data_IF_663494731018
#
_entry.id   IF_663494731018
#
_cell.length_a   1.000
_cell.length_b   1.000
_cell.length_c   1.000
_cell.angle_alpha   90.00
_cell.angle_beta   90.00
_cell.angle_gamma   90.00
#
_symmetry.space_group_name_H-M   'P 1'
#
loop_
_entity.id
_entity.type
_entity.pdbx_description
1 polymer ?
#
# COMPACT_ATOMS: atom_id res chain seq x y z
N UNK A 1 -5.40 -12.74 7.29
CA UNK A 1 -5.37 -13.29 8.15
C UNK A 1 -4.48 -12.95 9.14
N UNK A 2 -4.55 -12.41 10.45
CA UNK A 2 -4.31 -11.78 11.41
C UNK A 2 -2.95 -13.53 11.78
N UNK A 3 -1.79 -12.92 11.28
CA UNK A 3 -0.88 -13.82 11.85
C UNK A 3 -0.69 -13.79 13.26
N UNK A 4 -1.04 -14.88 14.57
CA UNK A 4 -0.99 -14.90 15.72
C UNK A 4 0.39 -15.16 15.90
N UNK A 5 1.12 -15.26 15.47
CA UNK A 5 2.92 -15.47 15.52
C UNK A 5 3.41 -14.14 15.69
N UNK A 6 3.25 -13.02 14.89
CA UNK A 6 3.36 -11.29 14.74
C UNK A 6 2.95 -11.07 15.99
N UNK A 7 1.60 -11.04 16.76
CA UNK A 7 1.06 -10.09 17.52
C UNK A 7 2.11 -11.28 19.02
N UNK A 8 2.07 -12.16 18.95
CA UNK A 8 2.74 -12.72 20.15
C UNK A 8 4.43 -12.40 20.45
N UNK A 9 5.06 -12.57 19.33
CA UNK A 9 6.16 -12.16 19.21
C UNK A 9 6.46 -10.84 19.56
N UNK A 10 6.10 -9.72 19.04
CA UNK A 10 5.80 -8.23 19.38
C UNK A 10 5.33 -8.02 20.75
N UNK A 11 4.55 -8.88 21.33
CA UNK A 11 4.09 -9.02 22.79
C UNK A 11 5.54 -9.46 23.86
N UNK A 12 6.10 -10.41 22.86
CA UNK A 12 7.30 -11.12 23.96
C UNK A 12 8.44 -10.00 23.61
N UNK A 13 8.41 -9.09 22.48
CA UNK A 13 9.58 -8.08 22.44
C UNK A 13 9.55 -6.83 23.19
N UNK A 14 7.73 -6.47 23.55
CA UNK A 14 7.65 -5.56 24.58
C UNK A 14 8.04 -5.77 26.02
N UNK A 15 7.61 -6.95 26.28
CA UNK A 15 8.26 -7.69 27.60
C UNK A 15 9.71 -7.80 27.94
N UNK A 16 10.62 -7.24 27.12
CA UNK A 16 11.89 -7.08 27.28
C UNK A 16 12.12 -6.00 28.19
N UNK A 17 11.06 -4.96 27.37
CA UNK A 17 11.13 -3.70 28.41
C UNK A 17 11.42 -2.72 27.29
N UNK A 18 11.51 -1.43 27.71
CA UNK A 18 11.43 -0.10 26.17
C UNK A 18 10.00 -0.06 26.08
N UNK A 19 9.57 0.61 24.84
CA UNK A 19 8.47 1.68 24.59
C UNK A 19 7.84 0.29 23.37
N UNK A 20 6.68 1.05 22.37
CA UNK A 20 6.42 0.27 21.64
C UNK A 20 6.95 0.21 20.55
N UNK A 21 8.12 1.30 20.20
CA UNK A 21 8.55 1.78 18.77
C UNK A 21 10.19 0.72 19.09
N UNK A 22 10.67 0.61 20.21
CA UNK A 22 11.37 0.06 20.43
C UNK A 22 11.37 -1.55 20.25
N UNK A 23 10.09 -2.51 20.33
CA UNK A 23 9.56 -4.11 20.55
C UNK A 23 9.49 -3.72 18.75
N UNK A 24 8.76 -2.78 18.01
CA UNK A 24 8.48 -2.51 16.64
C UNK A 24 9.77 -3.01 15.55
N UNK A 25 10.70 -2.15 16.43
CA UNK A 25 12.00 -1.76 15.29
C UNK A 25 12.71 -3.37 15.49
N UNK A 26 12.59 -3.65 17.24
CA UNK A 26 13.06 -5.21 16.74
C UNK A 26 12.96 -6.26 16.08
N UNK A 27 11.53 -6.01 16.17
CA UNK A 27 10.39 -7.19 15.59
C UNK A 27 10.48 -7.17 14.34
N UNK A 28 10.16 -6.02 13.34
CA UNK A 28 10.44 -5.74 11.83
C UNK A 28 11.48 -6.58 11.36
N UNK A 29 12.43 -6.48 11.24
CA UNK A 29 13.89 -7.28 10.81
C UNK A 29 13.60 -8.54 10.59
N UNK A 30 12.82 -9.47 11.74
CA UNK A 30 12.51 -10.73 11.53
C UNK A 30 11.42 -10.99 10.93
N UNK A 31 10.65 -10.13 10.98
CA UNK A 31 9.55 -10.58 9.49
C UNK A 31 9.70 -10.94 8.08
N UNK A 32 9.41 -11.96 7.78
CA UNK A 32 9.31 -12.65 6.15
C UNK A 32 8.15 -12.12 5.47
N UNK A 33 8.15 -11.73 4.42
CA UNK A 33 7.03 -11.93 2.99
C UNK A 33 6.71 -10.01 3.35
N UNK A 34 5.67 -10.16 2.29
CA UNK A 34 4.56 -8.61 2.54
C UNK A 34 3.84 -8.50 3.43
N UNK A 35 3.70 -7.50 3.88
CA UNK A 35 3.17 -6.78 4.93
C UNK A 35 2.79 -5.37 5.08
N UNK A 36 1.21 -5.39 5.18
CA UNK A 36 0.99 -3.38 6.01
C UNK A 36 0.88 -3.72 7.15
N UNK A 37 1.52 -3.02 8.05
CA UNK A 37 0.84 -3.69 9.33
C UNK A 37 0.41 -1.96 10.67
N UNK A 38 -0.74 -1.86 11.18
CA UNK A 38 -0.80 -0.60 12.26
C UNK A 38 -0.77 -1.84 13.54
N UNK A 39 0.32 -1.07 14.35
CA UNK A 39 0.47 -1.10 15.86
C UNK A 39 -0.15 -0.55 16.56
N UNK A 40 -1.21 -0.58 17.91
CA UNK A 40 -1.23 -0.02 19.13
C UNK A 40 -1.06 -0.65 20.39
N UNK A 41 -0.56 0.43 21.57
CA UNK A 41 -0.35 -0.08 22.49
C UNK A 41 -1.46 0.04 23.50
N UNK A 42 -2.63 -1.26 24.17
CA UNK A 42 -3.69 -0.71 25.18
C UNK A 42 -3.08 0.44 26.15
N UNK A 43 -2.21 0.11 26.78
CA UNK A 43 -1.64 1.41 27.89
C UNK A 43 -1.24 2.71 27.10
N UNK A 44 -0.87 2.57 26.03
CA UNK A 44 -0.59 4.41 25.42
C UNK A 44 -1.68 4.08 23.72
N UNK A 45 -2.86 4.76 23.81
CA UNK A 45 -3.76 4.71 22.84
C UNK A 45 -3.67 5.50 21.98
N UNK A 46 -2.59 6.57 22.30
CA UNK A 46 -2.13 7.71 21.41
C UNK A 46 -1.56 7.90 20.46
N UNK A 47 -1.04 6.84 20.38
CA UNK A 47 0.52 6.33 19.40
C UNK A 47 0.13 5.32 18.39
N UNK A 48 0.08 5.24 17.70
CA UNK A 48 0.08 4.18 16.47
C UNK A 48 1.89 4.16 16.01
N UNK A 49 1.93 2.63 15.52
CA UNK A 49 3.01 2.55 14.95
C UNK A 49 2.75 1.82 13.87
N UNK A 50 2.92 2.23 12.29
CA UNK A 50 3.00 1.53 11.09
C UNK A 50 3.90 0.98 10.53
N UNK A 51 3.93 0.17 9.78
CA UNK A 51 5.26 -0.44 9.17
C UNK A 51 4.46 -0.97 8.06
N UNK A 52 5.49 -1.39 7.34
CA UNK A 52 5.66 -1.75 5.52
C UNK A 52 6.61 -2.60 4.79
N UNK A 53 6.16 -3.36 4.07
CA UNK A 53 7.14 -3.84 3.27
C UNK A 53 6.25 -4.52 2.17
N UNK A 54 6.23 -4.49 1.18
CA UNK A 54 5.75 -5.46 -0.13
C UNK A 54 4.31 -4.75 -0.38
N UNK A 55 3.95 -4.13 0.50
CA UNK A 55 2.45 -3.95 0.85
C UNK A 55 2.47 -2.23 0.72
N UNK A 56 1.69 -1.33 -0.15
CA UNK A 56 1.93 -0.19 0.08
C UNK A 56 1.04 0.45 1.52
N UNK A 57 1.71 1.50 1.61
CA UNK A 57 1.14 2.13 2.86
C UNK A 57 0.72 3.39 2.93
N UNK A 58 0.16 4.59 3.55
CA UNK A 58 0.13 5.65 3.20
C UNK A 58 -0.67 6.57 4.95
N UNK A 59 -0.11 7.84 4.87
CA UNK A 59 -0.07 8.39 6.16
C UNK A 59 -1.28 9.71 5.75
N UNK A 60 -2.71 10.02 5.81
CA UNK A 60 -3.01 11.36 5.71
C UNK A 60 -2.95 12.25 6.98
N UNK A 61 -2.58 13.32 6.16
CA UNK A 61 -2.40 14.44 7.21
C UNK A 61 -3.24 15.10 7.30
N UNK A 62 -4.22 15.12 8.65
CA UNK A 62 -5.42 16.09 8.60
C UNK A 62 -5.32 17.55 10.27
N UNK A 63 -6.13 17.71 10.30
CA UNK A 63 -6.19 19.07 11.55
C UNK A 63 -6.25 18.49 12.97
N UNK A 64 -5.62 18.24 13.41
CA UNK A 64 -5.57 17.33 14.82
C UNK A 64 -5.94 15.84 14.81
N UNK A 65 -5.68 15.51 13.79
CA UNK A 65 -5.95 13.92 13.71
C UNK A 65 -4.97 13.43 12.16
N UNK A 66 -4.62 12.42 12.50
CA UNK A 66 -3.65 11.75 11.30
C UNK A 66 -4.25 10.27 10.73
N UNK A 67 -4.33 9.83 9.62
CA UNK A 67 -5.07 8.48 9.15
C UNK A 67 -4.08 8.08 8.43
N UNK A 68 -4.35 6.08 9.06
CA UNK A 68 -3.32 5.23 8.15
C UNK A 68 -4.13 4.34 6.99
N UNK A 69 -3.56 4.39 5.76
CA UNK A 69 -4.50 3.33 4.94
C UNK A 69 -3.31 2.47 3.86
N UNK A 70 -3.81 1.48 2.99
CA UNK A 70 -3.18 1.44 2.15
C UNK A 70 -3.44 1.75 0.65
N UNK A 71 -3.97 2.46 0.56
CA UNK A 71 -4.29 3.79 -0.55
C UNK A 71 -4.91 5.02 -0.26
N UNK A 72 -4.39 6.18 -0.71
CA UNK A 72 -4.84 7.28 -0.63
C UNK A 72 -6.82 7.63 -1.16
N UNK A 73 -6.68 6.37 -1.75
CA UNK A 73 -8.20 6.91 -2.38
C UNK A 73 -9.08 6.73 -1.11
N UNK A 74 -8.81 5.91 -0.10
CA UNK A 74 -9.48 5.64 0.98
C UNK A 74 -9.79 6.78 2.29
N UNK A 75 -8.87 8.47 1.99
CA UNK A 75 -8.65 8.96 2.75
C UNK A 75 -8.53 10.28 2.11
N UNK A 76 -8.73 10.12 0.68
CA UNK A 76 -9.47 11.55 0.24
C UNK A 76 -11.08 12.30 0.34
N UNK A 77 -11.95 11.57 1.38
CA UNK A 77 -12.71 12.27 1.86
C UNK A 77 -12.51 13.20 3.13
N UNK A 78 -11.29 12.91 3.48
CA UNK A 78 -11.05 13.21 4.93
C UNK A 78 -9.67 14.34 5.01
N UNK A 79 -8.60 13.78 3.72
CA UNK A 79 -7.54 14.76 3.62
C UNK A 79 -7.27 14.52 2.15
N UNK A 80 -6.53 15.47 1.99
CA UNK A 80 -5.84 15.57 0.57
C UNK A 80 -4.23 15.47 0.93
N UNK A 81 -3.55 15.97 2.16
CA UNK A 81 -2.07 15.93 2.38
C UNK A 81 -1.64 14.33 2.40
N UNK A 82 -0.69 13.76 2.08
CA UNK A 82 -0.32 12.92 2.11
C UNK A 82 1.14 12.44 2.49
N UNK A 83 1.95 11.59 2.83
CA UNK A 83 2.54 10.76 3.31
C UNK A 83 3.26 9.57 2.79
N UNK A 84 3.50 8.83 1.70
CA UNK A 84 3.68 7.86 1.13
C UNK A 84 4.80 6.86 2.19
N UNK A 85 4.91 5.96 3.02
CA UNK A 85 6.15 5.17 3.15
C UNK A 85 6.56 4.64 2.14
N UNK A 86 7.72 4.45 2.31
CA UNK A 86 8.64 3.98 1.15
C UNK A 86 9.24 2.69 1.61
N UNK A 87 9.60 1.64 1.32
CA UNK A 87 9.88 0.09 2.05
C UNK A 87 11.05 -0.33 2.56
N UNK A 88 10.10 -0.49 3.90
CA UNK A 88 10.74 -1.32 4.70
C UNK A 88 10.58 0.12 6.31
N UNK A 89 9.48 1.03 5.75
CA UNK A 89 9.48 2.63 6.59
C UNK A 89 8.57 1.88 7.45
N UNK A 90 8.90 2.43 9.12
CA UNK A 90 8.11 2.17 10.00
C UNK A 90 7.57 3.66 10.76
N UNK A 91 6.58 4.26 10.52
CA UNK A 91 6.28 5.66 11.29
C UNK A 91 5.37 5.64 12.49
N UNK A 92 5.76 6.25 13.41
CA UNK A 92 4.96 6.62 14.64
C UNK A 92 4.09 7.61 14.65
N UNK A 93 3.06 7.52 14.35
CA UNK A 93 1.78 8.29 13.67
C UNK A 93 1.11 8.75 15.75
N UNK A 94 0.94 9.94 15.78
CA UNK A 94 0.04 10.67 16.49
C UNK A 94 -0.76 11.60 16.18
N UNK A 95 -2.02 12.10 17.23
CA UNK A 95 -2.95 12.69 16.61
C UNK A 95 -2.19 14.41 16.10
N UNK A 96 -1.09 14.54 16.22
CA UNK A 96 -0.26 15.82 15.92
C UNK A 96 0.56 15.44 14.86
N UNK A 97 1.05 14.48 15.16
CA UNK A 97 2.75 14.27 14.45
C UNK A 97 2.99 12.92 13.55
N UNK A 98 3.68 13.12 12.64
CA UNK A 98 4.10 11.55 12.00
C UNK A 98 5.50 12.15 12.08
N UNK A 99 5.87 10.67 12.55
CA UNK A 99 7.68 10.75 12.18
C UNK A 99 8.35 9.27 11.69
N UNK A 100 8.87 8.99 10.74
CA UNK A 100 8.81 8.13 10.07
C UNK A 100 10.94 7.67 10.08
N UNK A 101 10.67 6.56 10.57
CA UNK A 101 12.33 5.94 10.33
C UNK A 101 12.24 4.46 8.99
N UNK A 102 13.33 4.50 8.94
CA UNK A 102 13.51 3.63 7.65
C UNK A 102 13.93 2.09 8.40
N UNK A 103 14.44 1.23 7.47
CA UNK A 103 14.22 -0.14 7.71
C UNK A 103 15.73 -0.46 8.57
N UNK A 104 16.65 1.02 8.75
CA UNK A 104 17.74 0.70 10.10
C UNK A 104 17.26 1.35 11.14
N UNK A 105 16.21 1.57 11.22
CA UNK A 105 15.75 2.46 12.18
C UNK A 105 16.53 4.26 12.44
N UNK A 106 16.80 4.69 11.82
CA UNK A 106 16.88 6.17 11.18
C UNK A 106 15.64 7.01 11.35
N UNK A 107 15.85 8.07 11.94
CA UNK A 107 14.80 9.29 11.53
C UNK A 107 15.27 9.29 10.12
N UNK A 108 14.04 9.42 8.93
CA UNK A 108 13.90 10.14 7.76
C UNK A 108 12.74 11.02 7.28
N UNK A 109 13.04 12.02 6.36
CA UNK A 109 11.69 12.75 5.92
C UNK A 109 11.38 12.70 5.06
N UNK A 110 10.41 12.09 4.94
CA UNK A 110 9.20 11.91 4.11
C UNK A 110 8.54 13.08 3.44
N UNK A 111 8.26 12.74 2.01
CA UNK A 111 7.78 14.15 0.82
C UNK A 111 6.41 13.89 1.66
N UNK A 112 5.79 14.97 2.21
CA UNK A 112 4.49 15.66 2.14
C UNK A 112 4.37 15.86 0.41
N UNK A 113 2.90 14.97 0.19
CA UNK A 113 2.28 15.17 -1.36
C UNK A 113 0.83 15.94 -1.33
N UNK A 114 0.65 16.79 -1.94
CA UNK A 114 -0.85 16.86 -1.98
C UNK A 114 -1.28 16.04 -3.29
N UNK A 115 -2.50 15.42 -2.93
CA UNK A 115 -2.81 14.68 -4.71
C UNK A 115 -3.59 15.40 -4.91
N UNK A 116 -3.69 15.35 -6.20
CA UNK A 116 -4.62 15.89 -7.04
C UNK A 116 -5.70 15.14 -7.96
N UNK A 117 -6.08 13.73 -7.35
CA UNK A 117 -6.84 12.97 -7.42
C UNK A 117 -8.79 13.55 -6.97
N UNK A 118 -9.36 13.46 -8.26
CA UNK A 118 -10.62 13.78 -7.85
C UNK A 118 -11.42 12.97 -7.08
N UNK A 119 -12.26 13.01 -6.03
CA UNK A 119 -12.66 12.56 -5.41
C UNK A 119 -13.64 11.44 -6.03
N UNK A 120 -13.90 11.71 -6.95
CA UNK A 120 -15.19 10.92 -8.20
C UNK A 120 -14.40 10.09 -8.44
N UNK A 121 -12.96 9.25 -7.95
CA UNK A 121 -12.38 7.85 -8.89
C UNK A 121 -12.74 7.05 -7.91
N UNK A 122 -13.16 7.55 -6.44
CA UNK A 122 -13.77 6.51 -5.77
C UNK A 122 -15.73 6.90 -5.09
N UNK A 123 -16.00 7.68 -6.47
CA UNK A 123 -17.70 6.96 -5.61
C UNK A 123 -18.46 6.16 -6.82
N UNK A 124 -19.54 6.19 -5.93
CA UNK A 124 -19.79 4.64 -6.33
C UNK A 124 -20.95 5.43 -7.98
N UNK A 125 -21.08 6.57 -7.97
CA UNK A 125 -21.85 7.12 -9.02
C UNK A 125 -23.23 6.39 -9.06
N UNK A 126 -23.77 6.14 -9.87
CA UNK A 126 -25.25 5.27 -10.07
C UNK A 126 -25.35 4.31 -9.85
N UNK A 127 -24.48 3.51 -8.93
CA UNK A 127 -24.09 2.22 -8.94
C UNK A 127 -24.29 1.97 -7.52
N UNK A 128 -25.23 0.87 -7.01
CA UNK A 128 -25.41 0.56 -5.49
C UNK A 128 -24.39 0.01 -4.71
N UNK A 129 -23.45 -0.62 -5.62
CA UNK A 129 -22.04 -1.14 -5.04
C UNK A 129 -20.92 -1.02 -5.72
N UNK A 130 -19.75 -1.02 -5.21
CA UNK A 130 -18.25 -0.67 -6.26
C UNK A 130 -17.84 -1.71 -6.96
N UNK A 131 -18.23 -3.20 -6.70
CA UNK A 131 -18.35 -4.05 -7.54
C UNK A 131 -18.91 -3.93 -8.70
N UNK A 132 -20.19 -3.58 -8.60
CA UNK A 132 -20.88 -3.11 -9.91
C UNK A 132 -20.99 -2.30 -10.88
N UNK A 133 -19.90 -0.94 -9.75
CA UNK A 133 -19.34 -0.08 -10.87
C UNK A 133 -18.67 -0.86 -11.90
N UNK A 134 -16.88 -1.57 -10.93
CA UNK A 134 -16.54 -2.18 -12.01
C UNK A 134 -16.43 -2.95 -12.70
N UNK A 135 -17.66 -3.83 -12.48
CA UNK A 135 -18.27 -4.64 -13.66
C UNK A 135 -18.84 -4.26 -14.92
N UNK A 136 -19.39 -2.78 -14.83
CA UNK A 136 -19.64 -1.84 -16.01
C UNK A 136 -18.69 -1.19 -16.46
N UNK A 137 -17.61 -0.71 -15.91
CA UNK A 137 -16.59 -0.29 -16.43
C UNK A 137 -15.60 -0.57 -17.02
N UNK A 138 -15.70 -2.49 -17.01
CA UNK A 138 -14.79 -3.26 -17.41
C UNK A 138 -14.19 -2.47 -19.07
N UNK A 139 -15.30 -2.32 -20.06
CA UNK A 139 -15.02 -2.05 -21.09
C UNK A 139 -13.75 -1.17 -21.30
N UNK A 140 -14.34 0.26 -20.72
CA UNK A 140 -13.16 1.54 -20.31
C UNK A 140 -11.93 1.11 -19.91
N UNK A 141 -12.22 0.28 -18.64
CA UNK A 141 -10.96 0.29 -18.10
C UNK A 141 -10.01 -0.99 -19.18
N UNK A 142 -10.47 -1.87 -19.96
CA UNK A 142 -9.59 -2.66 -20.85
C UNK A 142 -9.24 -1.97 -21.69
N UNK A 143 -9.89 -1.10 -22.83
CA UNK A 143 -9.89 0.51 -23.23
C UNK A 143 -8.60 0.78 -23.24
N UNK A 144 -8.43 1.64 -22.30
CA UNK A 144 -7.54 2.57 -21.15
C UNK A 144 -6.14 1.67 -20.93
N UNK A 145 -6.29 0.48 -20.76
CA UNK A 145 -5.37 -0.28 -20.65
C UNK A 145 -4.31 -0.71 -22.09
N UNK A 146 -5.45 -0.71 -23.31
CA UNK A 146 -4.57 -1.27 -24.08
C UNK A 146 -4.12 0.24 -25.50
N UNK A 147 -4.58 1.45 -24.97
CA UNK A 147 -4.52 2.80 -25.28
C UNK A 147 -3.26 2.82 -25.49
N UNK A 148 -2.08 3.07 -26.53
CA UNK A 148 -0.87 3.40 -26.64
C UNK A 148 -0.22 1.79 -26.78
N UNK A 149 -0.84 0.71 -26.56
CA UNK A 149 0.16 -0.87 -26.47
C UNK A 149 -0.87 -1.70 -27.66
N UNK A 150 -1.43 -1.09 -28.00
CA UNK A 150 -1.82 -1.75 -29.42
C UNK A 150 -1.55 -0.37 -30.75
N UNK A 151 -0.84 -0.88 -31.42
CA UNK A 151 -0.33 -0.20 -33.17
C UNK A 151 -0.13 -1.39 -34.56
N UNK A 152 -1.06 -0.69 -35.27
CA UNK A 152 -1.35 -1.25 -36.74
C UNK A 152 -2.03 -2.63 -36.49
N UNK A 153 -2.73 -3.19 -35.10
CA UNK A 153 -2.76 -4.83 -34.97
C UNK A 153 -1.64 -5.61 -34.72
N UNK A 154 -0.86 -5.09 -33.62
CA UNK A 154 0.28 -5.50 -33.09
C UNK A 154 0.48 -4.99 -31.65
N UNK A 155 0.92 -5.93 -30.56
CA UNK A 155 1.07 -5.60 -29.55
C UNK A 155 2.28 -4.93 -29.25
N UNK A 156 2.74 -3.32 -28.62
CA UNK A 156 3.49 -2.79 -28.56
C UNK A 156 3.90 -3.00 -26.42
N UNK A 157 4.92 -3.55 -26.16
CA UNK A 157 5.49 -3.93 -24.88
C UNK A 157 6.99 -3.30 -24.88
N UNK A 158 7.27 -1.67 -25.67
CA UNK A 158 8.41 -1.59 -25.40
C UNK A 158 8.71 -0.48 -24.32
N UNK A 159 7.70 -0.54 -23.58
CA UNK A 159 7.64 0.17 -22.27
C UNK A 159 7.96 -0.49 -20.97
N UNK A 160 8.35 -2.20 -21.38
CA UNK A 160 9.01 -3.27 -20.51
C UNK A 160 10.81 -3.24 -20.45
N UNK A 161 10.55 -2.57 -21.51
CA UNK A 161 12.33 -2.56 -21.85
C UNK A 161 12.85 -2.77 -22.80
N UNK A 162 14.17 -2.66 -23.77
CA UNK A 162 14.14 -2.52 -25.11
C UNK A 162 14.60 -4.12 -25.43
N UNK A 163 14.16 -5.04 -24.49
CA UNK A 163 14.62 -6.37 -24.43
C UNK A 163 13.13 -6.89 -24.73
N UNK A 164 12.43 -6.46 -24.26
CA UNK A 164 10.78 -7.42 -23.90
C UNK A 164 10.74 -7.82 -25.17
N UNK A 165 10.67 -7.29 -26.87
CA UNK A 165 9.91 -7.91 -27.87
C UNK A 165 10.80 -9.23 -27.71
N UNK A 166 12.08 -9.40 -27.62
CA UNK A 166 13.06 -10.36 -27.94
C UNK A 166 12.72 -11.42 -27.06
N UNK A 167 12.76 -11.14 -25.26
CA UNK A 167 12.08 -12.15 -24.69
C UNK A 167 10.77 -12.83 -24.37
N UNK A 168 9.70 -11.94 -25.05
CA UNK A 168 8.44 -12.31 -25.19
C UNK A 168 7.93 -13.27 -26.32
N UNK A 169 8.89 -13.03 -27.51
CA UNK A 169 9.06 -14.15 -29.19
C UNK A 169 9.07 -15.27 -28.42
N UNK A 170 9.88 -15.59 -27.42
CA UNK A 170 10.62 -16.73 -27.49
C UNK A 170 9.69 -17.51 -25.88
N UNK A 171 8.84 -16.78 -25.30
CA UNK A 171 7.75 -17.44 -24.60
C UNK A 171 7.10 -18.45 -25.07
N UNK A 172 7.21 -20.16 -24.79
CA UNK A 172 6.21 -21.14 -24.74
C UNK A 172 4.61 -20.87 -23.87
N UNK A 173 5.23 -20.90 -22.65
CA UNK A 173 4.34 -20.74 -21.97
C UNK A 173 4.11 -19.58 -20.74
N UNK A 174 3.09 -19.40 -20.25
CA UNK A 174 3.30 -18.29 -19.20
C UNK A 174 2.27 -18.93 -18.03
N UNK A 175 2.68 -18.67 -16.98
CA UNK A 175 2.08 -19.10 -15.66
C UNK A 175 1.33 -18.20 -15.19
N UNK A 176 0.32 -17.95 -14.60
CA UNK A 176 -0.29 -16.57 -14.27
C UNK A 176 -0.60 -17.04 -12.43
N UNK A 177 0.06 -16.71 -11.49
CA UNK A 177 -0.30 -16.96 -9.84
C UNK A 177 -0.71 -15.54 -9.72
N UNK A 178 -2.21 -15.17 -9.18
CA UNK A 178 -2.75 -14.99 -8.29
C UNK A 178 -3.94 -15.57 -7.67
N UNK A 179 -4.46 -14.35 -6.88
CA UNK A 179 -5.90 -13.90 -6.35
C UNK A 179 -6.89 -13.68 -6.91
N UNK A 180 -8.23 -13.78 -6.30
CA UNK A 180 -9.49 -12.74 -6.02
C UNK A 180 -9.63 -12.99 -7.71
N UNK A 181 -9.58 -11.50 -7.93
CA UNK A 181 -10.62 -10.73 -9.09
C UNK A 181 -9.60 -11.11 -10.01
N UNK A 182 -7.84 -10.58 -9.89
CA UNK A 182 -6.75 -11.23 -10.19
C UNK A 182 -6.27 -12.13 -10.73
N UNK A 183 -6.89 -13.40 -10.04
CA UNK A 183 -6.65 -14.72 -10.99
C UNK A 183 -7.88 -14.96 -11.61
N UNK A 184 -9.45 -14.33 -11.75
CA UNK A 184 -10.37 -14.55 -12.22
C UNK A 184 -9.82 -13.90 -13.98
N UNK A 185 -9.06 -12.96 -13.81
CA UNK A 185 -8.63 -11.99 -15.15
C UNK A 185 -7.71 -12.58 -15.92
N UNK A 186 -6.89 -13.50 -15.10
CA UNK A 186 -5.81 -14.27 -16.14
C UNK A 186 -6.04 -15.37 -16.73
#
# INVERSE_FOLDING_TARGET
TLFPYTTLFRSWELAKGGTLRDAVLRTIPQLRGAYGTVIMDSRDPSTLLAARSGSPMVIGLGMGENFIASDQLALLPVTRRFIFLEEGDIAEVTRRSVTVFDKTGELVKRQEIESNLQYDAGDKGAYRHYMQKEIYEQPNAIKNTLTGRISHGEVDLSELGSHANDLLSKVEHIQIIACGTSYNSG
#
